data_IF_775560008971
#
_entry.id   IF_775560008971
#
_cell.length_a   1.000
_cell.length_b   1.000
_cell.length_c   1.000
_cell.angle_alpha   90.00
_cell.angle_beta   90.00
_cell.angle_gamma   90.00
#
_symmetry.space_group_name_H-M   'P 1'
#
loop_
_entity.id
_entity.type
_entity.pdbx_description
1 polymer ?
#
# COMPACT_ATOMS: atom_id res chain seq x y z
N UNK A 1 12.97 -9.25 25.33
CA UNK A 1 11.58 -9.71 24.13
C UNK A 1 11.75 -8.42 23.19
N UNK A 2 11.74 -8.79 21.73
CA UNK A 2 11.82 -7.63 21.46
C UNK A 2 9.92 -7.17 20.65
N UNK A 3 9.83 -6.06 20.74
CA UNK A 3 8.40 -5.89 19.92
C UNK A 3 8.43 -5.79 17.97
N UNK A 4 7.80 -5.98 17.54
CA UNK A 4 7.60 -5.73 16.45
C UNK A 4 7.76 -4.59 15.85
N UNK A 5 8.51 -4.34 14.75
CA UNK A 5 8.78 -3.06 13.77
C UNK A 5 8.16 -3.28 12.82
N UNK A 6 7.93 -1.55 12.34
CA UNK A 6 7.23 -1.46 11.64
C UNK A 6 8.05 0.14 10.63
N UNK A 7 7.38 -0.55 9.07
CA UNK A 7 7.69 0.31 8.05
C UNK A 7 6.88 0.19 6.80
N UNK A 8 6.74 1.62 6.46
CA UNK A 8 5.59 2.08 5.25
C UNK A 8 6.04 2.67 3.97
N UNK A 9 5.39 1.88 3.08
CA UNK A 9 5.22 2.95 1.72
C UNK A 9 4.13 3.17 1.39
N UNK A 10 4.11 4.19 0.65
CA UNK A 10 3.01 4.84 0.00
C UNK A 10 2.99 5.14 -1.61
N UNK A 11 1.99 4.97 -2.19
CA UNK A 11 2.24 5.60 -3.57
C UNK A 11 1.02 6.45 -3.49
N UNK A 12 1.29 7.84 -3.99
CA UNK A 12 0.16 8.80 -4.34
C UNK A 12 0.10 9.14 -6.14
N UNK A 13 -1.13 9.70 -6.27
CA UNK A 13 -1.01 9.91 -7.99
C UNK A 13 -1.16 11.47 -7.88
N UNK A 14 -0.11 11.64 -8.93
CA UNK A 14 -0.05 13.02 -8.89
C UNK A 14 -0.94 13.75 -10.37
N UNK A 15 -1.70 14.28 -10.26
CA UNK A 15 -2.59 14.30 -11.47
C UNK A 15 -2.82 15.62 -11.82
N UNK A 16 -2.94 15.89 -13.65
CA UNK A 16 -2.81 16.85 -14.09
C UNK A 16 -4.10 17.18 -14.91
N UNK A 17 -5.19 17.82 -14.54
CA UNK A 17 -6.14 18.06 -15.63
C UNK A 17 -6.52 16.51 -14.83
N UNK A 18 -6.77 15.74 -14.30
CA UNK A 18 -7.31 14.15 -14.10
C UNK A 18 -6.13 13.48 -14.59
N UNK A 19 -5.34 13.58 -14.63
CA UNK A 19 -4.82 12.03 -15.60
C UNK A 19 -2.55 12.25 -14.76
N UNK A 20 -2.59 11.11 -14.69
CA UNK A 20 -0.83 10.98 -14.16
C UNK A 20 -0.28 11.52 -15.13
N UNK A 21 0.81 12.22 -14.63
CA UNK A 21 1.99 13.33 -16.26
C UNK A 21 3.84 12.52 -15.40
N UNK A 22 4.71 12.17 -16.48
CA UNK A 22 5.52 11.94 -16.23
C UNK A 22 6.46 13.29 -15.95
N UNK A 23 5.58 14.89 -15.64
CA UNK A 23 5.92 15.69 -15.23
C UNK A 23 6.60 15.93 -13.36
N UNK A 24 5.57 14.61 -12.86
CA UNK A 24 5.65 14.34 -11.31
C UNK A 24 6.96 13.88 -11.00
N UNK A 25 8.42 13.43 -11.92
CA UNK A 25 9.09 13.37 -12.04
C UNK A 25 10.12 14.11 -11.25
N UNK A 26 9.88 15.65 -12.11
CA UNK A 26 10.70 16.46 -11.55
C UNK A 26 10.38 16.88 -9.99
N UNK A 27 9.20 16.35 -9.43
CA UNK A 27 8.82 16.76 -8.52
C UNK A 27 9.27 15.65 -7.08
N UNK A 28 9.74 14.48 -7.61
CA UNK A 28 10.63 13.50 -7.01
C UNK A 28 11.71 13.87 -6.93
N UNK A 29 12.32 14.44 -8.51
CA UNK A 29 13.80 14.36 -8.06
C UNK A 29 14.01 15.77 -7.16
N UNK A 30 13.41 16.84 -6.95
CA UNK A 30 13.45 17.82 -6.58
C UNK A 30 13.29 17.32 -4.78
N UNK A 31 12.75 16.56 -4.84
CA UNK A 31 12.63 15.81 -2.95
C UNK A 31 13.86 14.85 -3.29
N UNK A 32 14.15 14.26 -3.87
CA UNK A 32 15.76 13.07 -4.03
C UNK A 32 16.97 14.65 -3.56
N UNK A 33 16.97 15.65 -4.29
CA UNK A 33 18.11 16.27 -4.33
C UNK A 33 17.71 17.20 -2.67
N UNK A 34 16.66 17.58 -2.00
CA UNK A 34 17.21 18.32 -1.14
C UNK A 34 17.56 16.93 0.15
N UNK A 35 17.71 15.92 0.07
CA UNK A 35 18.20 15.00 0.74
C UNK A 35 18.44 13.60 -0.05
N UNK A 36 19.36 13.73 -0.59
CA UNK A 36 20.14 12.55 -1.47
C UNK A 36 20.46 11.15 -0.83
N UNK A 37 20.69 11.44 0.96
CA UNK A 37 21.17 10.22 1.56
C UNK A 37 20.10 9.26 2.16
N UNK A 38 19.02 10.38 2.20
CA UNK A 38 17.89 9.67 2.99
C UNK A 38 16.73 9.20 1.62
N UNK A 39 16.35 9.74 0.76
CA UNK A 39 15.62 9.91 -0.47
C UNK A 39 15.85 9.37 -1.91
N UNK A 40 16.80 8.63 -1.91
CA UNK A 40 17.82 8.37 -2.91
C UNK A 40 16.74 6.46 -2.67
N UNK A 41 16.69 6.00 -1.53
CA UNK A 41 16.32 4.53 -1.31
C UNK A 41 14.59 4.51 -0.65
N UNK A 42 14.12 5.80 -0.63
CA UNK A 42 13.08 6.14 0.02
C UNK A 42 11.76 6.84 -0.59
N UNK A 43 12.34 6.78 -2.13
CA UNK A 43 11.26 7.54 -3.34
C UNK A 43 11.30 6.46 -4.20
N UNK A 44 10.32 6.42 -5.03
CA UNK A 44 10.10 5.65 -6.49
C UNK A 44 8.71 5.93 -7.02
N UNK A 45 8.47 5.20 -7.80
CA UNK A 45 7.65 5.61 -9.04
C UNK A 45 7.39 4.57 -10.02
N UNK A 46 6.13 5.02 -9.95
CA UNK A 46 5.59 3.21 -11.10
C UNK A 46 5.23 3.44 -12.02
N UNK A 47 5.08 2.93 -13.65
CA UNK A 47 4.69 3.38 -14.46
C UNK A 47 3.60 2.62 -15.28
N UNK A 48 2.98 2.80 -16.00
CA UNK A 48 1.98 1.82 -17.15
C UNK A 48 2.61 1.25 -18.29
N UNK A 49 2.03 0.15 -18.50
CA UNK A 49 2.71 -0.38 -19.56
C UNK A 49 2.10 0.26 -21.27
N UNK A 50 1.25 0.94 -21.13
CA UNK A 50 0.16 1.72 -22.05
C UNK A 50 0.10 2.92 -21.99
N UNK A 51 0.39 3.56 -23.71
CA UNK A 51 0.64 4.78 -24.37
C UNK A 51 -0.87 5.42 -23.96
N UNK A 52 -0.92 6.52 -24.31
CA UNK A 52 -0.20 7.73 -24.51
C UNK A 52 0.64 8.31 -22.74
N UNK A 53 0.33 7.62 -22.07
CA UNK A 53 0.43 8.14 -20.24
C UNK A 53 1.45 6.92 -19.78
N UNK A 54 2.54 6.78 -19.60
CA UNK A 54 3.40 6.22 -19.25
C UNK A 54 3.44 6.33 -17.90
N UNK A 55 3.11 7.90 -17.12
CA UNK A 55 3.28 7.75 -15.72
C UNK A 55 2.13 7.09 -14.87
N UNK A 56 2.17 6.44 -13.46
CA UNK A 56 1.55 5.89 -12.34
C UNK A 56 1.31 7.09 -11.35
N UNK A 57 2.03 6.14 -10.39
CA UNK A 57 2.13 7.18 -8.64
C UNK A 57 3.87 7.06 -8.81
N UNK A 58 3.74 8.18 -7.52
CA UNK A 58 5.17 8.69 -6.95
C UNK A 58 4.58 8.16 -5.46
N UNK A 59 6.19 7.28 -5.06
CA UNK A 59 5.94 6.87 -3.69
C UNK A 59 6.71 7.31 -3.11
N UNK A 60 6.61 7.10 -1.60
CA UNK A 60 7.73 7.53 -0.42
C UNK A 60 7.75 6.38 0.26
N UNK A 61 8.85 5.97 1.17
CA UNK A 61 8.90 5.03 1.92
C UNK A 61 9.57 5.70 3.60
N UNK A 62 9.00 5.20 4.99
CA UNK A 62 9.27 5.42 5.74
C UNK A 62 10.78 4.72 6.47
N UNK A 63 11.42 5.21 7.31
CA UNK A 63 12.17 4.58 8.37
C UNK A 63 11.29 3.32 8.94
N UNK A 64 12.40 2.51 9.75
CA UNK A 64 12.08 1.54 10.92
C UNK A 64 11.55 1.78 12.20
N UNK A 65 10.59 1.49 12.32
CA UNK A 65 9.80 2.09 13.99
C UNK A 65 9.31 1.51 14.85
N UNK A 66 9.76 1.40 15.81
CA UNK A 66 9.19 0.54 16.80
C UNK A 66 7.80 0.82 17.42
N UNK A 67 7.14 1.60 17.29
CA UNK A 67 6.01 1.98 17.60
C UNK A 67 4.61 2.60 16.62
N UNK A 68 3.51 2.23 16.54
CA UNK A 68 2.48 2.91 15.15
C UNK A 68 2.68 4.28 15.55
N UNK A 69 2.10 5.00 16.70
CA UNK A 69 2.92 6.54 16.91
C UNK A 69 3.93 7.10 15.79
N UNK A 70 5.03 6.64 16.21
CA UNK A 70 6.32 6.98 15.25
C UNK A 70 6.19 6.72 13.96
N UNK A 71 5.84 5.75 13.63
CA UNK A 71 5.39 5.92 11.92
C UNK A 71 4.64 6.87 11.55
N UNK A 72 3.62 6.97 12.16
CA UNK A 72 2.55 8.11 11.82
C UNK A 72 3.23 9.49 11.60
N UNK A 73 4.01 9.84 12.70
CA UNK A 73 4.41 11.31 12.83
C UNK A 73 5.59 10.93 11.16
N UNK A 74 6.24 10.16 11.29
CA UNK A 74 7.20 10.33 10.00
C UNK A 74 6.42 10.37 8.56
N UNK A 75 5.62 9.30 8.42
CA UNK A 75 4.22 9.24 7.20
C UNK A 75 4.01 10.36 7.44
N UNK A 76 3.35 11.31 8.36
CA UNK A 76 2.86 12.26 7.73
C UNK A 76 4.11 13.49 7.60
N UNK A 77 4.75 13.70 8.07
CA UNK A 77 6.17 14.49 7.82
C UNK A 77 6.47 14.40 6.44
N UNK A 78 6.45 12.97 5.68
CA UNK A 78 6.99 12.22 4.38
C UNK A 78 5.37 12.85 3.09
N UNK A 79 4.61 12.95 3.93
CA UNK A 79 3.75 13.84 2.72
C UNK A 79 3.97 15.27 2.96
N UNK A 80 4.03 15.53 3.54
CA UNK A 80 4.14 17.47 3.58
C UNK A 80 5.29 17.32 3.15
N UNK A 81 6.57 16.83 3.10
CA UNK A 81 8.13 16.88 2.06
C UNK A 81 7.33 17.00 0.56
N UNK A 82 6.45 15.91 0.22
CA UNK A 82 6.23 15.90 -0.72
C UNK A 82 5.00 16.80 -1.33
N UNK A 83 3.75 17.00 -0.66
CA UNK A 83 3.13 18.29 -0.61
C UNK A 83 3.59 19.43 -1.13
N UNK A 84 5.04 19.84 -0.27
CA UNK A 84 6.19 21.22 -0.68
C UNK A 84 6.72 21.06 -1.56
N UNK A 85 6.90 20.14 -2.36
CA UNK A 85 7.83 19.73 -3.86
C UNK A 85 6.55 19.97 -4.51
N UNK A 86 5.68 19.45 -4.64
CA UNK A 86 4.76 18.99 -5.71
C UNK A 86 3.53 20.54 -5.62
N UNK A 87 4.35 21.41 -6.35
CA UNK A 87 3.52 22.62 -6.01
C UNK A 87 2.58 22.83 -7.11
N UNK A 88 2.23 21.69 -8.04
CA UNK A 88 1.06 22.00 -9.29
C UNK A 88 1.11 20.53 -9.60
N UNK A 89 -0.40 19.98 -9.79
CA UNK A 89 -0.73 18.65 -9.88
C UNK A 89 -1.75 18.20 -8.57
N UNK A 90 -2.91 17.69 -8.69
CA UNK A 90 -3.21 17.45 -7.32
C UNK A 90 -2.64 16.07 -6.98
N UNK A 91 -2.33 15.95 -5.67
CA UNK A 91 -2.27 14.39 -4.67
C UNK A 91 -3.26 13.74 -4.69
N UNK A 92 -3.33 12.61 -5.02
CA UNK A 92 -4.91 11.80 -4.75
C UNK A 92 -4.26 10.44 -4.05
N UNK A 93 -4.74 10.50 -2.51
CA UNK A 93 -4.07 8.72 -2.46
C UNK A 93 -5.41 8.39 -2.62
N UNK A 94 -5.80 7.38 -3.51
CA UNK A 94 -6.40 6.21 -3.80
C UNK A 94 -6.19 5.16 -4.51
N UNK A 95 -6.97 3.75 -4.18
CA UNK A 95 -6.05 3.15 -4.38
C UNK A 95 -5.90 2.57 -6.42
N UNK A 96 -7.22 2.86 -7.21
CA UNK A 96 -7.19 3.00 -8.65
C UNK A 96 -8.07 4.20 -9.55
N UNK A 97 -7.39 4.79 -10.23
CA UNK A 97 -8.01 5.26 -10.97
C UNK A 97 -9.20 4.45 -11.89
N UNK A 98 -10.44 5.66 -11.89
CA UNK A 98 -11.40 5.28 -12.95
C UNK A 98 -10.80 5.19 -14.71
N UNK A 99 -10.15 4.44 -14.93
CA UNK A 99 -9.56 4.24 -15.74
C UNK A 99 -9.45 2.93 -16.68
N UNK A 100 -9.50 1.83 -15.44
CA UNK A 100 -9.62 -0.08 -15.59
C UNK A 100 -8.11 -0.09 -16.58
N UNK A 101 -7.04 0.56 -16.09
CA UNK A 101 -6.02 0.50 -16.46
C UNK A 101 -5.24 -0.32 -14.98
N UNK A 102 -5.01 -1.83 -15.28
CA UNK A 102 -4.69 -2.57 -14.04
C UNK A 102 -2.99 -2.02 -13.51
N UNK A 103 -2.26 -1.02 -14.43
CA UNK A 103 -0.94 -0.59 -13.79
C UNK A 103 -0.99 0.63 -13.34
N UNK A 104 -2.38 1.30 -13.44
CA UNK A 104 -2.67 2.82 -12.62
C UNK A 104 -3.11 2.38 -11.23
N UNK A 105 -2.97 1.72 -10.39
CA UNK A 105 -2.79 1.56 -9.40
C UNK A 105 -1.82 2.19 -7.64
N UNK A 106 -2.82 2.33 -6.58
CA UNK A 106 -1.56 2.96 -5.80
C UNK A 106 -1.93 1.86 -4.47
N UNK A 107 -0.81 1.65 -3.83
CA UNK A 107 -0.76 0.92 -2.94
C UNK A 107 -0.35 1.67 -1.55
N UNK A 108 -0.55 1.23 -0.36
CA UNK A 108 -0.13 1.16 0.77
C UNK A 108 0.41 0.09 1.42
N UNK A 109 1.96 -0.19 1.44
CA UNK A 109 2.40 -1.71 1.90
C UNK A 109 2.54 -0.90 3.26
N UNK A 110 2.46 -2.01 4.32
CA UNK A 110 2.84 -1.87 5.72
C UNK A 110 3.56 -3.05 6.10
N UNK A 111 4.60 -2.60 6.34
CA UNK A 111 6.02 -3.83 6.61
C UNK A 111 6.19 -4.33 7.75
N UNK A 112 6.23 -5.40 8.34
CA UNK A 112 6.10 -5.35 9.96
C UNK A 112 7.61 -6.35 10.32
N UNK A 113 8.04 -6.13 10.77
CA UNK A 113 9.50 -7.02 11.37
C UNK A 113 9.58 -7.74 12.98
N UNK A 114 9.55 -8.97 12.37
CA UNK A 114 9.02 -9.59 14.24
C UNK A 114 10.69 -10.54 14.14
N UNK A 115 10.84 -10.81 14.72
CA UNK A 115 11.95 -12.46 15.20
C UNK A 115 11.68 -13.48 14.38
N UNK A 116 13.01 -14.26 13.58
CA UNK A 116 12.33 -15.08 12.53
C UNK A 116 11.44 -16.42 13.18
N UNK A 117 11.67 -16.93 14.26
CA UNK A 117 11.36 -17.89 14.96
C UNK A 117 9.23 -17.52 14.93
N UNK A 118 8.95 -16.32 15.01
CA UNK A 118 7.82 -15.71 15.08
C UNK A 118 7.18 -15.53 13.99
N UNK A 119 7.50 -15.12 13.07
CA UNK A 119 7.56 -14.89 11.40
C UNK A 119 6.05 -15.29 11.30
N UNK A 120 6.34 -16.99 11.17
CA UNK A 120 4.77 -17.80 10.26
C UNK A 120 3.59 -17.36 11.47
N UNK A 121 3.60 -17.38 13.05
CA UNK A 121 2.89 -16.61 13.78
C UNK A 121 2.11 -15.58 13.50
N UNK A 122 2.97 -14.51 13.47
CA UNK A 122 2.43 -13.07 12.86
C UNK A 122 1.98 -13.10 11.81
N UNK A 123 2.33 -14.09 10.56
CA UNK A 123 1.88 -14.08 9.52
C UNK A 123 0.61 -14.31 9.55
N UNK A 124 0.54 -16.01 10.33
CA UNK A 124 -0.85 -16.30 10.09
C UNK A 124 -1.68 -15.53 10.92
N UNK A 125 -1.44 -14.49 11.89
CA UNK A 125 -2.41 -13.74 12.76
C UNK A 125 -3.07 -12.62 11.98
N UNK A 126 -2.14 -11.87 11.07
CA UNK A 126 -2.31 -11.13 10.22
C UNK A 126 -3.15 -11.12 9.08
N UNK A 127 -2.60 -12.41 8.59
CA UNK A 127 -3.90 -13.02 7.28
C UNK A 127 -4.68 -13.53 7.49
N UNK A 128 -5.26 -13.63 8.81
CA UNK A 128 -6.76 -13.91 9.39
C UNK A 128 -7.53 -12.24 9.75
N UNK A 129 -7.22 -11.42 9.71
CA UNK A 129 -7.60 -10.02 9.97
C UNK A 129 -7.42 -9.27 8.69
N UNK A 130 -6.26 -9.84 7.32
CA UNK A 130 -6.59 -9.08 6.40
C UNK A 130 -7.59 -8.53 5.66
N UNK A 131 -8.61 -9.10 5.41
CA UNK A 131 -9.97 -8.45 5.38
C UNK A 131 -10.41 -7.32 5.78
N UNK A 132 -10.35 -7.33 7.01
CA UNK A 132 -10.99 -6.40 8.05
C UNK A 132 -9.61 -5.14 7.75
N UNK A 133 -8.69 -5.05 7.58
CA UNK A 133 -7.70 -4.24 7.82
C UNK A 133 -7.60 -3.61 5.68
N UNK A 134 -8.33 -4.39 4.98
CA UNK A 134 -8.44 -3.80 3.78
C UNK A 134 -9.50 -3.19 3.34
N UNK A 135 -10.80 -3.69 4.26
CA UNK A 135 -11.65 -2.73 3.56
C UNK A 135 -11.92 -1.66 4.50
N UNK A 136 -11.15 -1.19 5.77
CA UNK A 136 -10.91 -0.38 6.55
C UNK A 136 -10.27 0.62 5.87
N UNK A 137 -8.78 0.75 4.99
CA UNK A 137 -8.79 1.25 4.18
C UNK A 137 -8.75 1.32 2.63
N UNK A 138 -10.30 1.18 2.32
CA UNK A 138 -11.00 0.97 0.75
C UNK A 138 -10.66 2.64 0.29
N UNK A 139 -10.36 2.79 -0.92
CA UNK A 139 -10.53 3.69 -1.65
C UNK A 139 -10.82 4.10 -2.84
N UNK A 140 -10.77 2.84 -3.40
CA UNK A 140 -11.06 2.27 -4.50
C UNK A 140 -12.22 1.76 -5.26
N UNK A 141 -13.40 3.10 -5.06
CA UNK A 141 -15.01 2.35 -5.43
C UNK A 141 -15.51 2.19 -7.07
N UNK A 142 -14.34 2.27 -7.85
CA UNK A 142 -14.90 2.27 -9.43
C UNK A 142 -14.42 1.57 -10.09
N UNK A 143 -15.15 1.21 -10.91
CA UNK A 143 -14.79 0.21 -12.15
C UNK A 143 -14.97 1.17 -13.48
N UNK A 144 -13.83 1.26 -14.21
CA UNK A 144 -14.05 2.79 -14.86
C UNK A 144 -14.61 4.00 -14.54
N UNK A 145 -15.70 4.07 -15.03
CA UNK A 145 -16.63 5.70 -14.39
C UNK A 145 -18.10 4.74 -13.64
N UNK A 146 -17.71 3.35 -13.52
CA UNK A 146 -19.31 3.15 -13.01
C UNK A 146 -19.04 2.42 -11.86
N UNK A 147 -20.20 2.43 -10.33
CA UNK A 147 -19.26 1.87 -9.03
C UNK A 147 -19.61 0.92 -9.35
N UNK A 148 -18.38 0.37 -8.29
CA UNK A 148 -17.93 -0.93 -8.38
C UNK A 148 -18.61 -1.46 -6.65
N UNK A 149 -18.28 -1.07 -5.97
CA UNK A 149 -17.78 -1.25 -4.27
C UNK A 149 -16.85 -0.74 -3.89
N UNK A 150 -16.02 -0.91 -3.31
CA UNK A 150 -15.41 -0.43 -2.10
C UNK A 150 -13.94 -0.28 -2.50
N UNK A 151 -13.79 -1.72 -3.21
CA UNK A 151 -12.05 -1.81 -3.78
C UNK A 151 -11.74 -2.49 -4.55
N UNK A 152 -11.82 -1.89 -6.14
CA UNK A 152 -11.82 -2.40 -7.40
C UNK A 152 -10.52 -2.72 -7.28
N UNK A 153 -9.37 -1.85 -6.82
CA UNK A 153 -7.85 -2.12 -6.72
C UNK A 153 -7.60 -3.76 -6.62
N UNK A 154 -8.50 -4.08 -5.55
CA UNK A 154 -8.18 -5.56 -4.63
C UNK A 154 -7.92 -6.85 -6.16
N UNK A 155 -9.64 -6.33 -6.92
CA UNK A 155 -9.78 -7.41 -8.22
C UNK A 155 -9.26 -7.24 -9.12
N UNK A 156 -8.58 -5.93 -9.40
CA UNK A 156 -7.83 -5.56 -11.27
C UNK A 156 -6.70 -5.13 -10.97
N UNK A 157 -5.94 -4.83 -9.90
CA UNK A 157 -4.42 -4.84 -9.62
C UNK A 157 -3.50 -6.11 -10.18
N UNK A 158 -3.07 -5.77 -11.14
CA UNK A 158 -1.49 -6.79 -11.51
C UNK A 158 -0.77 -7.13 -10.47
N UNK A 159 -0.65 -6.54 -9.67
CA UNK A 159 0.61 -6.53 -8.53
C UNK A 159 -0.32 -6.85 -7.02
N UNK A 160 -1.37 -7.93 -6.96
CA UNK A 160 -1.92 -8.18 -5.87
C UNK A 160 -2.87 -9.49 -6.15
N UNK A 161 -3.38 -10.41 -5.41
CA UNK A 161 -4.00 -11.37 -5.36
C UNK A 161 -3.94 -12.09 -4.60
N UNK A 162 -4.92 -13.34 -4.50
CA UNK A 162 -5.10 -14.48 -3.68
C UNK A 162 -3.79 -15.28 -2.88
N UNK A 163 -4.07 -15.31 -1.45
CA UNK A 163 -2.99 -15.95 -0.76
C UNK A 163 -2.69 -17.35 -0.86
N UNK A 164 -1.53 -17.71 -1.44
CA UNK A 164 -1.06 -19.13 -2.17
C UNK A 164 -0.36 -19.50 -0.47
N UNK A 165 0.05 -20.83 -1.06
CA UNK A 165 0.90 -22.01 0.10
C UNK A 165 2.23 -21.36 0.01
N UNK A 166 2.88 -20.60 -0.73
CA UNK A 166 4.17 -20.24 -0.79
C UNK A 166 4.00 -18.59 -0.24
N UNK A 167 4.30 -18.09 1.03
CA UNK A 167 3.92 -16.79 1.77
C UNK A 167 5.39 -15.92 0.91
N UNK A 168 6.26 -16.33 0.20
CA UNK A 168 7.28 -15.64 -0.15
C UNK A 168 6.63 -15.31 -1.77
N UNK A 169 5.65 -16.19 -2.19
CA UNK A 169 5.19 -15.54 -4.12
C UNK A 169 4.54 -14.04 -3.78
N UNK A 170 5.53 -12.94 -4.72
CA UNK A 170 5.63 -11.34 -4.62
C UNK A 170 3.82 -11.26 -5.09
N UNK A 171 3.22 -11.79 -6.04
CA UNK A 171 1.96 -11.38 -6.63
C UNK A 171 0.43 -11.50 -5.69
N UNK A 172 0.69 -11.67 -4.36
CA UNK A 172 -0.58 -11.35 -3.64
C UNK A 172 -0.53 -10.53 -2.23
N UNK A 173 -1.29 -10.78 -1.57
CA UNK A 173 -2.33 -9.62 -1.25
C UNK A 173 -1.25 -9.24 0.60
N UNK A 174 -0.72 -10.17 0.83
CA UNK A 174 0.01 -10.46 1.83
C UNK A 174 1.39 -11.37 1.72
N UNK A 175 2.60 -10.71 1.89
CA UNK A 175 3.66 -11.86 1.70
C UNK A 175 4.87 -11.49 2.71
N UNK A 176 5.65 -12.51 2.74
CA UNK A 176 6.96 -12.47 3.21
C UNK A 176 7.69 -11.93 2.23
N UNK A 177 8.81 -10.40 2.54
CA UNK A 177 9.50 -10.49 1.46
C UNK A 177 11.16 -10.94 1.78
N UNK A 178 11.35 -11.46 0.54
CA UNK A 178 12.82 -12.16 0.66
C UNK A 178 13.86 -11.53 1.18
N UNK A 179 13.53 -10.01 0.82
CA UNK A 179 14.98 -8.91 0.97
C UNK A 179 14.64 -8.72 2.87
N UNK A 180 13.54 -8.69 2.86
CA UNK A 180 13.87 -7.78 4.62
C UNK A 180 12.77 -8.84 5.33
N UNK A 181 12.86 -9.76 5.22
CA UNK A 181 12.50 -10.66 5.89
C UNK A 181 11.09 -10.17 6.77
N UNK A 182 10.21 -9.21 6.07
CA UNK A 182 9.33 -8.47 6.85
C UNK A 182 7.83 -9.43 6.41
N UNK A 183 6.83 -9.50 7.22
CA UNK A 183 5.50 -9.68 6.59
C UNK A 183 5.13 -8.04 6.27
N UNK A 184 4.63 -8.13 4.76
CA UNK A 184 4.20 -7.31 3.72
C UNK A 184 2.78 -7.17 3.66
N UNK A 185 2.10 -6.14 4.11
CA UNK A 185 0.43 -5.79 3.88
C UNK A 185 0.30 -5.48 2.21
N UNK A 186 0.00 -5.54 1.28
CA UNK A 186 0.03 -4.98 0.24
C UNK A 186 -1.24 -4.91 -0.53
N UNK A 187 -2.27 -5.24 0.03
CA UNK A 187 -3.95 -5.29 -0.16
C UNK A 187 -4.03 -4.03 -0.01
N UNK A 188 -3.72 -2.55 0.69
CA UNK A 188 -3.90 -1.89 1.36
C UNK A 188 -4.42 -1.00 0.47
N UNK A 189 -5.45 -0.05 0.63
CA UNK A 189 -5.27 1.12 -0.39
C UNK A 189 -4.76 2.37 0.03
N UNK A 190 -4.56 3.51 -0.28
CA UNK A 190 -3.77 5.01 0.17
C UNK A 190 -5.04 5.37 1.25
N UNK A 191 -4.39 5.94 2.40
CA UNK A 191 -5.11 6.34 2.99
C UNK A 191 -5.23 8.14 3.23
N UNK A 192 -5.27 8.96 2.87
CA UNK A 192 -5.86 10.18 3.66
C UNK A 192 -5.86 10.46 5.06
N UNK A 193 -6.66 9.61 5.48
CA UNK A 193 -7.24 10.50 7.27
C UNK A 193 -5.92 9.71 8.18
N UNK A 194 -5.51 10.33 8.67
CA UNK A 194 -4.69 9.87 9.45
C UNK A 194 -4.55 9.39 11.04
N UNK A 195 -5.91 9.44 11.26
CA UNK A 195 -7.08 8.73 12.03
C UNK A 195 -7.34 7.08 11.99
N UNK A 196 -7.61 6.75 10.69
CA UNK A 196 -7.97 5.76 9.89
C UNK A 196 -6.73 5.11 10.21
N UNK A 197 -5.72 5.32 9.45
CA UNK A 197 -4.55 5.01 9.20
C UNK A 197 -3.70 4.53 10.18
N UNK A 198 -3.89 5.37 11.27
CA UNK A 198 -3.17 4.99 12.84
C UNK A 198 -4.38 3.49 13.92
N UNK A 199 -5.03 3.48 13.43
CA UNK A 199 -6.41 2.36 13.43
C UNK A 199 -5.45 1.00 13.03
N UNK A 200 -5.72 1.13 11.61
CA UNK A 200 -4.79 -0.25 10.56
C UNK A 200 -3.56 -0.40 10.95
N UNK A 201 -2.87 0.52 11.32
CA UNK A 201 -1.03 0.10 11.83
C UNK A 201 -0.85 -0.30 12.54
N UNK A 202 -1.56 0.16 13.95
CA UNK A 202 -1.56 -0.01 15.48
C UNK A 202 -2.29 -1.46 15.83
N UNK A 203 -3.76 -1.73 15.04
CA UNK A 203 -4.14 -3.11 14.81
C UNK A 203 -2.94 -4.21 14.17
N UNK A 204 -2.86 -3.85 13.16
CA UNK A 204 -1.75 -5.03 12.64
C UNK A 204 -0.56 -4.90 13.24
N UNK A 205 0.39 -4.29 13.85
CA UNK A 205 1.31 -3.97 15.47
C UNK A 205 1.15 -5.14 16.30
N UNK A 206 0.03 -4.65 16.88
CA UNK A 206 -0.89 -5.72 17.79
C UNK A 206 -0.65 -7.22 17.42
N UNK A 207 -1.25 -7.40 16.20
CA UNK A 207 -1.88 -8.68 15.61
C UNK A 207 -0.08 -9.28 15.79
N UNK A 208 0.94 -8.96 15.11
CA UNK A 208 2.23 -9.64 15.12
C UNK A 208 2.43 -9.54 16.22
N UNK A 209 2.05 -8.35 17.51
CA UNK A 209 2.42 -8.66 18.91
C UNK A 209 2.28 -9.90 19.56
N UNK A 210 1.06 -10.33 19.08
CA UNK A 210 0.07 -11.43 19.42
C UNK A 210 1.62 -12.76 19.79
N UNK A 211 1.13 -13.69 21.31
CA UNK A 211 2.17 -14.85 21.67
C UNK A 211 1.26 -15.58 20.96
N UNK A 212 -0.12 -15.68 20.76
CA UNK A 212 -0.68 -17.08 20.36
C UNK A 212 -0.97 -17.34 19.28
N UNK A 213 -1.20 -18.35 18.21
CA UNK A 213 -1.55 -18.21 16.82
C UNK A 213 -2.77 -18.09 16.81
N UNK A 214 -3.36 -17.27 16.03
CA UNK A 214 -5.02 -17.37 15.45
C UNK A 214 -5.29 -19.08 14.80
N UNK A 215 -6.41 -19.33 14.46
CA UNK A 215 -7.05 -20.16 13.85
C UNK A 215 -6.98 -19.44 12.19
N UNK A 216 -6.35 -20.13 10.98
CA UNK A 216 -6.28 -19.02 9.75
C UNK A 216 -6.26 -20.34 8.91
N UNK A 217 -7.17 -20.15 7.76
CA UNK A 217 -7.19 -20.69 6.71
C UNK A 217 -7.31 -19.61 5.24
N UNK A 218 -6.47 -20.08 4.55
CA UNK A 218 -5.92 -19.66 2.97
C UNK A 218 -7.33 -19.17 2.40
N UNK A 219 -8.32 -20.65 2.20
CA UNK A 219 -9.15 -20.25 1.17
C UNK A 219 -10.25 -20.07 1.98
N UNK A 220 -10.90 -19.64 2.95
CA UNK A 220 -11.72 -18.99 3.84
C UNK A 220 -11.55 -17.56 3.28
N UNK A 221 -10.16 -16.86 3.47
CA UNK A 221 -9.37 -15.73 3.33
C UNK A 221 -10.00 -15.71 1.81
N UNK A 222 -9.90 -16.39 0.64
CA UNK A 222 -9.93 -16.52 -0.82
C UNK A 222 -11.52 -15.99 -1.03
N UNK A 223 -12.14 -16.74 -0.43
CA UNK A 223 -13.28 -16.76 -0.31
C UNK A 223 -14.11 -15.37 0.04
N UNK A 224 -13.80 -14.76 1.06
CA UNK A 224 -13.85 -13.44 1.53
C UNK A 224 -13.91 -12.19 0.57
N UNK A 225 -12.21 -12.36 0.35
CA UNK A 225 -11.52 -11.97 -0.68
C UNK A 225 -12.37 -11.33 -1.96
N UNK A 226 -13.11 -12.54 -2.63
CA UNK A 226 -14.46 -12.09 -3.39
C UNK A 226 -15.41 -11.37 -3.62
N UNK A 227 -15.74 -11.31 -2.23
CA UNK A 227 -16.88 -10.66 -1.80
C UNK A 227 -16.93 -9.26 -1.42
N UNK A 228 -15.85 -8.83 -0.13
CA UNK A 228 -15.91 -7.89 0.58
C UNK A 228 -15.24 -6.88 -0.36
N UNK A 229 -14.36 -6.54 -1.27
CA UNK A 229 -14.15 -5.38 -2.23
C UNK A 229 -15.40 -4.88 -2.73
N UNK A 230 -16.52 -6.24 -2.91
CA UNK A 230 -17.68 -5.64 -3.76
C UNK A 230 -18.52 -4.98 -2.70
N UNK A 231 -18.99 -5.88 -2.02
CA UNK A 231 -20.14 -5.86 -0.55
C UNK A 231 -19.84 -4.98 0.82
N UNK A 232 -18.66 -4.73 0.85
CA UNK A 232 -18.31 -4.31 1.83
C UNK A 232 -18.25 -5.40 3.12
N UNK A 233 -19.03 -4.44 4.18
CA UNK A 233 -19.07 -5.18 5.68
C UNK A 233 -19.87 -6.38 5.66
N UNK A 234 -19.51 -7.75 5.07
CA UNK A 234 -20.78 -8.98 5.26
C UNK A 234 -20.58 -9.54 7.06
N UNK A 235 -21.58 -9.78 6.93
CA UNK A 235 -21.82 -10.66 8.31
C UNK A 235 -20.52 -11.16 8.77
N UNK A 236 -19.79 -12.43 8.05
CA UNK A 236 -18.66 -13.08 8.21
C UNK A 236 -17.65 -12.05 8.41
N UNK A 237 -17.60 -10.68 7.33
CA UNK A 237 -16.48 -10.05 8.25
C UNK A 237 -16.78 -9.36 9.42
N UNK A 238 -18.04 -9.21 9.53
CA UNK A 238 -18.57 -8.43 10.54
C UNK A 238 -18.32 -8.92 12.28
N UNK A 239 -18.05 -10.27 11.94
CA UNK A 239 -17.56 -11.37 13.18
C UNK A 239 -16.41 -10.70 13.05
N UNK A 240 -15.41 -11.45 12.17
CA UNK A 240 -13.75 -11.01 12.23
C UNK A 240 -13.29 -9.23 12.70
N UNK A 241 -14.25 -8.81 12.45
CA UNK A 241 -14.20 -7.22 12.87
C UNK A 241 -14.15 -7.01 14.52
N UNK A 242 -15.35 -7.50 14.82
CA UNK A 242 -15.55 -7.72 16.75
C UNK A 242 -14.97 -8.56 16.84
N UNK A 243 -14.37 -9.50 16.72
CA UNK A 243 -13.12 -10.25 17.07
C UNK A 243 -11.88 -9.59 17.37
N UNK A 244 -11.29 -8.78 16.24
CA UNK A 244 -10.08 -7.83 15.76
C UNK A 244 -10.56 -6.57 16.82
N UNK A 245 -11.72 -6.46 17.41
CA UNK A 245 -11.78 -5.12 18.25
C UNK A 245 -11.67 -5.76 19.33
N UNK A 246 -11.63 -6.95 20.06
CA UNK A 246 -11.85 -7.43 21.55
C UNK A 246 -9.83 -7.76 21.52
N UNK A 247 -9.73 -7.94 20.46
CA UNK A 247 -8.07 -7.99 20.51
C UNK A 247 -7.58 -7.05 20.44
N UNK A 248 -7.63 -6.01 19.80
CA UNK A 248 -6.52 -4.58 19.35
C UNK A 248 -7.04 -3.13 19.85
N UNK A 249 -8.61 -3.13 20.28
CA UNK A 249 -9.53 -1.96 20.36
C UNK A 249 -9.50 -1.34 19.13
N UNK A 250 -9.15 -1.74 17.57
CA UNK A 250 -9.98 -2.00 16.36
C UNK A 250 -11.33 -0.97 16.68
N UNK A 251 -11.87 0.24 16.25
CA UNK A 251 -12.87 0.75 16.39
C UNK A 251 -13.49 0.66 14.48
N UNK A 252 -14.66 -0.23 14.67
CA UNK A 252 -15.60 -0.68 13.42
C UNK A 252 -16.24 0.24 12.92
N UNK A 253 -16.04 1.37 13.44
CA UNK A 253 -16.79 2.56 12.07
C UNK A 253 -16.04 2.81 11.16
N UNK A 254 -14.56 2.32 11.01
CA UNK A 254 -13.97 2.57 10.25
C UNK A 254 -14.45 1.53 8.64
N UNK A 255 -15.10 0.20 8.89
CA UNK A 255 -15.72 -0.33 7.91
C UNK A 255 -17.10 -0.09 7.86
N UNK A 256 -17.89 0.68 8.55
CA UNK A 256 -19.59 1.21 7.97
C UNK A 256 -19.24 2.60 7.72
N UNK A 257 -18.41 3.16 7.61
CA UNK A 257 -18.16 4.69 6.66
C UNK A 257 -16.87 4.54 5.93
N UNK A 258 -16.57 3.74 5.05
CA UNK A 258 -15.28 3.56 4.19
C UNK A 258 -15.18 4.92 3.29
N UNK A 259 -14.21 4.91 3.20
CA UNK A 259 -13.27 6.06 2.00
C UNK A 259 -14.03 5.87 0.62
N UNK A 260 -13.92 4.66 0.19
CA UNK A 260 -14.73 4.18 -1.15
C UNK A 260 -15.90 4.74 -1.48
N UNK A 261 -16.74 4.61 -0.16
CA UNK A 261 -18.17 5.01 -0.24
C UNK A 261 -18.30 6.58 -0.04
N UNK A 262 -17.37 7.03 0.87
CA UNK A 262 -17.76 8.93 0.74
C UNK A 262 -17.06 9.44 -1.02
N UNK A 263 -16.32 8.81 -1.28
CA UNK A 263 -15.52 9.30 -2.58
C UNK A 263 -16.49 8.90 -3.79
N UNK A 264 -17.12 7.60 -3.57
CA UNK A 264 -18.23 7.49 -4.73
C UNK A 264 -19.75 8.57 -4.47
N UNK A 265 -19.85 8.74 -3.50
CA UNK A 265 -20.90 9.57 -3.37
C UNK A 265 -20.89 10.90 -3.61
N UNK A 266 -19.32 11.53 -3.31
CA UNK A 266 -18.96 12.69 -4.14
C UNK A 266 -19.09 12.79 -5.28
N UNK A 267 -18.28 11.92 -5.63
CA UNK A 267 -18.31 11.71 -7.30
C UNK A 267 -19.57 11.76 -8.20
N UNK A 268 -20.74 11.13 -7.33
CA UNK A 268 -21.89 10.95 -7.98
C UNK A 268 -22.68 12.25 -8.42
N UNK A 269 -22.46 12.87 -6.95
CA UNK A 269 -23.04 14.77 -6.99
C UNK A 269 -22.54 15.55 -7.24
N UNK A 270 -21.11 15.73 -7.43
CA UNK A 270 -19.57 16.50 -8.01
C UNK A 270 -19.21 16.47 -9.24
N UNK A 271 -18.81 15.12 -9.32
CA UNK A 271 -17.87 14.65 -10.31
C UNK A 271 -16.63 14.14 -9.05
N UNK A 272 -15.55 13.69 -10.72
CA UNK A 272 -14.41 12.90 -10.04
C UNK A 272 -12.88 14.32 -10.27
N UNK A 273 -13.59 15.86 -10.88
CA UNK A 273 -12.74 16.68 -10.31
C UNK A 273 -12.97 17.36 -8.93
N UNK A 274 -14.01 17.39 -8.56
CA UNK A 274 -14.27 17.94 -7.23
C UNK A 274 -13.28 16.58 -6.16
N UNK A 275 -13.69 15.22 -6.46
CA UNK A 275 -12.89 14.24 -5.81
C UNK A 275 -11.48 14.49 -5.60
N UNK A 276 -10.87 14.92 -6.42
CA UNK A 276 -9.29 14.83 -6.75
C UNK A 276 -9.28 16.24 -5.80
N UNK A 277 -9.73 17.05 -5.61
CA UNK A 277 -9.39 18.55 -5.44
C UNK A 277 -9.69 18.60 -4.08
N UNK A 278 -10.19 17.57 -3.51
CA UNK A 278 -10.44 17.20 -2.17
C UNK A 278 -9.80 16.20 -1.81
N UNK A 279 -9.42 15.51 -2.12
CA UNK A 279 -8.32 14.49 -1.80
C UNK A 279 -6.74 15.19 -1.57
N UNK A 280 -6.68 15.91 -2.67
CA UNK A 280 -5.22 16.78 -2.34
C UNK A 280 -5.36 17.63 -1.22
N UNK A 281 -6.20 18.14 -0.88
CA UNK A 281 -6.48 18.80 -0.33
C UNK A 281 -6.55 18.15 1.33
N UNK A 282 -7.27 16.95 1.79
CA UNK A 282 -7.20 16.45 2.24
C UNK A 282 -5.37 16.24 2.77
N UNK A 283 -4.62 15.78 1.45
CA UNK A 283 -3.61 15.31 1.87
C UNK A 283 -2.42 16.37 1.93
N UNK A 284 -2.84 17.25 2.02
CA UNK A 284 -1.91 18.82 2.06
C UNK A 284 -1.89 19.34 3.60
N UNK A 285 -3.61 19.72 3.64
CA UNK A 285 -3.82 19.84 5.08
C UNK A 285 -4.53 19.11 6.15
N UNK A 286 -4.77 17.84 6.18
CA UNK A 286 -4.89 16.87 6.66
C UNK A 286 -6.34 17.10 6.96
N UNK A 287 -7.30 18.07 6.01
CA UNK A 287 -9.16 18.39 6.20
C UNK A 287 -9.29 17.84 4.78
N UNK A 288 -10.38 17.25 5.04
CA UNK A 288 -11.29 16.64 3.50
C UNK A 288 -12.24 18.13 2.88
N UNK A 289 -11.42 18.56 1.81
CA UNK A 289 -12.28 19.70 1.49
C UNK A 289 -11.29 20.07 -0.16
N UNK A 290 -12.00 21.07 -0.71
CA UNK A 290 -11.63 20.73 -2.26
C UNK A 290 -10.08 21.97 -2.10
N UNK A 291 -9.04 21.12 -2.75
CA UNK A 291 -7.74 22.22 -2.22
C UNK A 291 -8.01 23.56 -4.13
N UNK A 292 -7.27 24.70 -3.66
CA UNK A 292 -6.88 25.37 -5.05
C UNK A 292 -5.52 25.00 -5.59
N UNK A 293 -4.72 24.20 -5.81
CA UNK A 293 -3.76 23.66 -6.37
C UNK A 293 -3.77 23.40 -7.50
N UNK A 294 -3.28 24.11 -8.45
CA UNK A 294 -3.31 24.29 -9.76
C UNK A 294 -2.86 23.35 -10.52
N UNK A 295 -3.82 22.62 -11.28
CA UNK A 295 -2.91 21.31 -12.03
C UNK A 295 -3.38 20.86 -13.66
N UNK A 296 -3.02 22.54 -14.55
CA UNK A 296 -3.28 22.73 -15.15
C UNK A 296 -1.93 21.73 -16.36
N UNK A 297 -2.36 21.23 -17.06
CA UNK A 297 -1.42 20.48 -18.30
C UNK A 297 0.12 21.05 -17.87
N UNK A 298 0.95 19.85 -17.39
CA UNK A 298 2.71 20.97 -17.24
C UNK A 298 3.19 20.91 -18.76
N UNK A 299 4.28 21.41 -18.74
CA UNK A 299 5.43 22.10 -19.91
C UNK A 299 6.02 20.28 -19.97
N UNK A 300 6.16 19.98 -21.55
CA UNK A 300 7.11 18.38 -21.69
C UNK A 300 8.01 18.62 -21.19
N UNK A 301 9.05 19.45 -21.23
CA UNK A 301 10.15 20.14 -20.71
C UNK A 301 10.61 19.07 -19.05
N UNK A 302 9.21 19.23 -18.42
CA UNK A 302 9.19 18.93 -17.06
C UNK A 302 9.33 17.77 -17.02
N UNK A 303 8.90 16.82 -17.87
CA UNK A 303 9.03 15.21 -17.91
C UNK A 303 10.47 14.63 -18.20
N UNK A 304 11.11 15.41 -18.88
CA UNK A 304 12.53 14.79 -19.70
C UNK A 304 13.20 15.54 -18.39
N UNK A 305 13.27 16.71 -17.95
CA UNK A 305 14.62 17.16 -16.66
C UNK A 305 13.93 16.00 -15.29
N UNK A 306 12.83 15.58 -15.16
CA UNK A 306 12.35 14.54 -13.96
C UNK A 306 13.45 13.57 -14.41
N UNK A 307 12.85 12.68 -15.69
CA UNK A 307 13.84 12.02 -15.97
C UNK A 307 15.44 12.14 -15.88
N UNK A 308 15.65 12.80 -16.30
CA UNK A 308 17.31 12.97 -16.40
C UNK A 308 17.83 13.25 -15.06
N UNK A 309 17.19 14.23 -13.97
CA UNK A 309 17.49 14.68 -12.54
C UNK A 309 17.04 13.22 -11.55
N UNK A 310 15.70 12.53 -11.81
CA UNK A 310 15.87 11.36 -10.60
C UNK A 310 16.30 10.18 -10.79
N UNK A 311 16.36 9.44 -12.53
CA UNK A 311 16.52 8.46 -12.83
C UNK A 311 18.05 8.60 -13.33
N UNK A 312 18.79 9.11 -13.91
CA UNK A 312 20.16 8.98 -13.93
C UNK A 312 21.24 8.84 -13.18
N UNK A 313 21.41 9.58 -11.58
CA UNK A 313 21.76 9.22 -10.68
C UNK A 313 21.30 8.26 -10.06
N UNK A 314 19.76 7.38 -9.89
CA UNK A 314 19.08 5.67 -9.83
C UNK A 314 19.70 4.63 -10.58
N UNK A 315 20.27 4.63 -11.92
CA UNK A 315 20.48 3.87 -12.91
C UNK A 315 21.45 3.16 -12.27
N UNK A 316 22.56 3.18 -11.92
CA UNK A 316 23.52 2.32 -11.58
C UNK A 316 23.48 1.70 -10.36
N UNK A 317 22.69 2.32 -9.64
CA UNK A 317 21.79 1.37 -7.87
C UNK A 317 21.02 0.39 -8.76
N UNK A 318 19.77 0.67 -9.64
CA UNK A 318 18.81 -0.03 -10.39
C UNK A 318 19.45 -0.98 -10.90
N UNK A 319 20.73 -0.61 -12.02
CA UNK A 319 21.27 -2.16 -12.19
C UNK A 319 22.00 -3.10 -12.26
N UNK A 320 22.69 -2.18 -10.51
CA UNK A 320 23.37 -3.19 -9.74
C UNK A 320 21.72 -4.22 -8.88
N UNK A 321 21.00 -3.66 -8.66
CA UNK A 321 19.61 -3.83 -7.77
C UNK A 321 19.67 -5.31 -8.69
N UNK A 322 19.17 -5.37 -9.53
CA UNK A 322 18.47 -6.22 -11.27
C UNK A 322 19.38 -7.10 -11.33
N UNK A 323 21.25 -6.86 -11.42
CA UNK A 323 22.22 -7.88 -11.35
C UNK A 323 22.33 -8.81 -10.02
N UNK A 324 22.24 -8.34 -8.83
CA UNK A 324 21.66 -8.98 -7.71
C UNK A 324 20.69 -9.94 -7.93
N UNK A 325 19.62 -9.57 -8.07
CA UNK A 325 18.02 -10.08 -8.04
C UNK A 325 18.05 -11.12 -8.91
N UNK A 326 18.65 -10.90 -10.48
CA UNK A 326 18.95 -12.57 -10.99
C UNK A 326 20.41 -13.17 -11.06
N UNK A 327 21.55 -12.58 -10.10
CA UNK A 327 22.88 -13.34 -9.89
C UNK A 327 23.09 -13.90 -8.53
N UNK A 328 22.35 -13.36 -8.01
CA UNK A 328 22.71 -13.08 -6.38
C UNK A 328 22.01 -14.16 -6.20
N UNK A 329 23.21 -15.44 -4.61
CA UNK A 329 22.95 -15.93 -4.36
C UNK A 329 21.66 -15.06 -3.36
N UNK A 330 20.37 -16.14 -2.91
CA UNK A 330 19.64 -15.48 -1.93
C UNK A 330 19.74 -15.68 -0.52
N UNK A 331 19.92 -14.82 0.47
CA UNK A 331 20.19 -14.82 1.45
C UNK A 331 19.71 -16.35 2.43
N UNK A 332 20.54 -16.74 3.05
CA UNK A 332 20.36 -18.40 3.22
C UNK A 332 19.60 -17.72 4.70
N UNK A 333 18.10 -18.30 4.05
CA UNK A 333 17.08 -18.86 4.85
C UNK A 333 17.72 -20.26 5.80
N UNK A 334 18.20 -20.11 6.92
CA UNK A 334 18.62 -21.05 7.51
C UNK A 334 17.80 -21.75 7.25
N UNK A 335 17.84 -22.86 6.52
CA UNK A 335 17.06 -24.19 6.76
C UNK A 335 17.73 -25.61 7.35
N UNK A 336 17.77 -25.06 8.36
CA UNK A 336 17.92 -25.87 9.85
C UNK A 336 17.33 -27.41 9.39
N UNK A 337 17.68 -28.39 9.42
CA UNK A 337 16.60 -29.65 9.19
C UNK A 337 16.01 -29.84 10.80
N UNK A 338 14.81 -29.44 10.73
CA UNK A 338 14.41 -29.78 12.00
C UNK A 338 12.67 -29.01 13.10
N UNK A 339 12.34 -27.87 11.47
CA UNK A 339 10.40 -27.61 11.77
C UNK A 339 10.06 -28.78 11.09
N UNK A 340 8.64 -28.90 11.73
CA UNK A 340 7.77 -29.88 11.52
C UNK A 340 6.95 -29.73 10.74
N UNK A 341 7.05 -28.72 9.32
CA UNK A 341 6.34 -28.23 8.44
C UNK A 341 5.97 -29.10 7.19
N UNK A 342 6.58 -30.59 7.32
CA UNK A 342 6.35 -31.54 6.53
C UNK A 342 6.79 -32.81 7.22
N UNK A 343 5.50 -33.28 8.14
CA UNK A 343 4.92 -34.50 8.23
C UNK A 343 5.07 -35.71 6.94
N UNK A 344 5.98 -36.88 7.21
CA UNK A 344 6.15 -37.94 6.39
C UNK A 344 5.17 -38.44 5.67
N UNK A 345 5.69 -39.66 4.78
CA UNK A 345 5.12 -40.68 4.87
C UNK A 345 6.28 -41.34 3.12
N UNK A 346 7.24 -42.27 3.67
CA UNK A 346 7.29 -43.62 3.58
C UNK A 346 7.45 -43.82 1.67
N UNK A 347 8.41 -44.57 1.58
CA UNK A 347 9.11 -45.74 1.89
C UNK A 347 9.73 -46.30 0.89
N UNK A 348 10.86 -47.23 1.48
CA UNK A 348 12.00 -48.45 0.60
C UNK A 348 11.95 -47.78 -0.80
N UNK A 349 13.62 -48.66 -0.90
CA UNK A 349 14.45 -48.98 -2.60
C UNK A 349 15.46 -48.55 -2.74
#
# INVERSE_FOLDING_TARGET
>A
MNLPTLGLEEEVFVLYQGRPSTASLLDLAVLLWRDPRRNFSKTASNFTRRLPNLMSTVEFATDVHGSPAALLAETMARRAELAAVARTGLLVPVGMLPDENPYNTAGLHLHLGVEAGQLQRAYTNIARFLPVLTLASASSPWRGRERFGHSYRLQASFALGPLQRDPLHRFQDLIITRRLGTIELRALDPIWNPERLHAIVDAAWRLAALRRELPFDSATYNALRRRFPREGLTPELRELALELADLTGFDLKWLEETEAERLAELAEQEGFETVWRCLDGAYRTGTFGPSTTLDTRPAKWRGAAGLALYYAPKLPYMALKGWREHHGRPPVLDRSPGSPLFGEVAVEG
#
